data_IF_830609595188
#
_entry.id   IF_830609595188
#
_cell.length_a   1.000
_cell.length_b   1.000
_cell.length_c   1.000
_cell.angle_alpha   90.00
_cell.angle_beta   90.00
_cell.angle_gamma   90.00
#
_symmetry.space_group_name_H-M   'P 1'
#
loop_
_entity.id
_entity.type
_entity.pdbx_description
1 polymer ?
#
# COMPACT_ATOMS: atom_id res chain seq x y z
N UNK A 1 12.56 28.71 -7.98
CA UNK A 1 12.43 27.45 -8.49
C UNK A 1 11.31 26.91 -7.64
N UNK A 2 10.76 25.99 -8.31
CA UNK A 2 9.01 25.42 -7.77
C UNK A 2 10.00 24.43 -6.61
N UNK A 3 8.85 24.45 -5.80
CA UNK A 3 9.39 23.27 -4.41
C UNK A 3 8.34 21.93 -4.40
N UNK A 4 8.97 21.09 -4.05
CA UNK A 4 7.81 20.00 -4.37
C UNK A 4 8.08 19.26 -3.01
N UNK A 5 6.65 19.16 -2.58
CA UNK A 5 6.71 18.13 -1.22
C UNK A 5 5.90 17.15 -1.40
N UNK A 6 6.92 16.35 -1.65
CA UNK A 6 6.55 14.40 -1.33
C UNK A 6 6.41 13.87 -0.20
N UNK A 7 4.97 13.32 -0.30
CA UNK A 7 4.03 12.59 1.07
C UNK A 7 4.59 11.24 0.57
N UNK A 8 5.22 10.59 2.01
CA UNK A 8 5.71 9.31 2.22
C UNK A 8 7.43 8.91 1.44
N UNK A 9 8.09 8.41 2.44
CA UNK A 9 9.40 7.55 2.14
C UNK A 9 9.24 6.27 1.55
N UNK A 10 8.13 5.81 1.22
CA UNK A 10 8.01 4.53 0.40
C UNK A 10 8.91 4.20 -0.72
N UNK A 11 8.69 3.51 -1.68
CA UNK A 11 9.57 3.14 -2.90
C UNK A 11 9.31 4.31 -3.64
N UNK A 12 7.84 4.39 -4.12
CA UNK A 12 7.60 5.58 -4.81
C UNK A 12 8.17 7.05 -4.68
N UNK A 13 8.09 7.27 -3.07
CA UNK A 13 8.36 8.47 -2.74
C UNK A 13 9.81 8.67 -2.81
N UNK A 14 10.40 7.32 -2.76
CA UNK A 14 12.03 7.86 -2.69
C UNK A 14 12.54 8.00 -4.36
N UNK A 15 11.68 7.29 -5.35
CA UNK A 15 11.68 7.39 -6.59
C UNK A 15 11.81 8.80 -6.91
N UNK A 16 10.71 9.15 -6.71
CA UNK A 16 10.33 10.87 -6.77
C UNK A 16 11.18 11.49 -6.42
N UNK A 17 11.60 11.36 -4.99
CA UNK A 17 13.00 12.05 -4.39
C UNK A 17 13.78 11.97 -5.20
N UNK A 18 14.70 10.86 -6.03
CA UNK A 18 15.96 10.76 -6.85
C UNK A 18 15.28 11.78 -8.35
N UNK A 19 14.17 11.42 -8.65
CA UNK A 19 14.12 12.35 -9.81
C UNK A 19 13.49 13.67 -9.97
N UNK A 20 13.33 14.28 -8.46
CA UNK A 20 13.63 15.55 -8.07
C UNK A 20 15.24 16.07 -8.79
N UNK A 21 16.48 15.17 -7.86
CA UNK A 21 17.50 15.08 -7.38
C UNK A 21 17.88 15.61 -9.04
N UNK A 22 17.48 14.59 -10.04
CA UNK A 22 17.99 14.58 -11.61
C UNK A 22 17.54 16.00 -11.97
N UNK A 23 16.35 16.20 -11.67
CA UNK A 23 15.66 17.45 -12.18
C UNK A 23 16.15 18.60 -11.90
N UNK A 24 17.08 18.77 -10.58
CA UNK A 24 17.59 20.37 -10.19
C UNK A 24 16.23 20.65 -9.66
N UNK A 25 15.30 19.87 -9.11
CA UNK A 25 13.92 20.71 -8.09
C UNK A 25 14.40 20.83 -6.80
N UNK A 26 14.37 21.67 -6.16
CA UNK A 26 13.73 21.69 -4.37
C UNK A 26 13.06 20.97 -4.05
N UNK A 27 13.00 19.78 -3.13
CA UNK A 27 11.88 19.39 -2.68
C UNK A 27 12.19 18.69 -0.89
N UNK A 28 11.27 18.34 -0.51
CA UNK A 28 11.40 17.93 1.12
C UNK A 28 10.55 16.40 1.04
N UNK A 29 10.92 15.37 1.39
CA UNK A 29 9.71 14.27 1.63
C UNK A 29 9.32 14.22 3.02
N UNK A 30 8.17 14.31 3.36
CA UNK A 30 7.55 13.94 4.80
C UNK A 30 7.48 12.29 4.94
N UNK A 31 7.65 11.78 5.95
CA UNK A 31 7.72 10.70 6.21
C UNK A 31 7.20 10.25 7.63
N UNK A 32 5.97 9.70 7.58
CA UNK A 32 5.31 10.04 9.17
C UNK A 32 5.89 8.82 10.27
N UNK A 33 6.53 7.55 9.99
CA UNK A 33 7.10 6.66 10.49
C UNK A 33 8.52 7.33 11.04
N UNK A 34 9.25 7.39 12.22
CA UNK A 34 10.55 7.46 12.38
C UNK A 34 11.65 6.85 11.71
N UNK A 35 11.20 6.26 10.47
CA UNK A 35 11.82 5.62 9.55
C UNK A 35 11.98 5.86 8.47
N UNK A 36 12.93 5.58 7.08
CA UNK A 36 12.63 4.93 6.00
C UNK A 36 11.43 4.13 5.57
N UNK A 37 10.60 4.02 4.79
CA UNK A 37 9.56 2.74 4.35
C UNK A 37 8.81 2.34 5.57
N UNK A 38 8.14 2.66 6.30
CA UNK A 38 7.46 2.56 7.63
C UNK A 38 6.58 1.22 7.07
N UNK A 39 5.36 1.14 6.45
CA UNK A 39 4.76 0.79 6.24
C UNK A 39 5.19 -1.16 5.53
N UNK A 40 6.39 -0.42 4.65
CA UNK A 40 6.77 -2.07 3.93
C UNK A 40 7.88 -2.88 5.33
N UNK A 41 8.70 -2.18 6.32
CA UNK A 41 9.44 -2.43 7.52
C UNK A 41 8.27 -3.32 8.42
N UNK A 42 6.88 -2.59 8.27
CA UNK A 42 5.23 -3.22 8.53
C UNK A 42 5.35 -5.02 8.63
N UNK A 43 5.30 -5.18 7.28
CA UNK A 43 5.38 -6.71 7.14
C UNK A 43 6.86 -7.08 6.01
N UNK A 44 8.42 -6.49 6.46
CA UNK A 44 9.82 -6.89 6.45
C UNK A 44 9.61 -8.60 6.33
N UNK A 45 9.34 -8.96 6.86
CA UNK A 45 9.26 -11.33 6.81
C UNK A 45 8.59 -11.26 5.97
N UNK A 46 7.80 -10.85 5.26
CA UNK A 46 7.00 -11.46 3.70
C UNK A 46 7.68 -11.20 2.80
N UNK A 47 7.84 -12.97 2.22
CA UNK A 47 8.25 -12.67 0.47
C UNK A 47 7.76 -12.03 0.02
N UNK A 48 8.11 -11.54 -1.17
CA UNK A 48 7.56 -10.58 -2.93
C UNK A 48 7.78 -12.11 -3.62
N UNK A 49 6.59 -12.05 -4.09
CA UNK A 49 6.42 -13.02 -5.33
C UNK A 49 7.14 -12.56 -6.76
N UNK A 50 7.53 -10.95 -6.40
CA UNK A 50 8.39 -10.26 -7.67
C UNK A 50 9.69 -10.29 -7.82
N UNK A 51 10.41 -10.94 -8.21
CA UNK A 51 12.29 -11.46 -8.12
C UNK A 51 12.35 -9.15 -8.26
N UNK A 52 13.90 -9.61 -7.55
CA UNK A 52 14.94 -8.57 -7.36
C UNK A 52 14.43 -7.39 -8.91
N UNK A 53 14.59 -7.99 -9.56
CA UNK A 53 14.42 -6.78 -10.97
C UNK A 53 13.40 -6.90 -11.38
N UNK A 54 12.11 -6.84 -10.87
CA UNK A 54 11.19 -6.07 -11.04
C UNK A 54 10.51 -5.29 -9.69
N UNK A 55 11.59 -4.80 -8.35
CA UNK A 55 11.61 -4.30 -7.26
C UNK A 55 12.30 -3.05 -7.26
N UNK A 56 13.29 -3.14 -8.31
CA UNK A 56 14.57 -1.73 -8.34
C UNK A 56 14.10 -1.34 -9.78
N UNK A 57 13.80 0.00 -9.76
CA UNK A 57 13.93 0.97 -11.09
C UNK A 57 15.56 1.07 -11.86
N UNK A 58 15.42 1.26 -12.71
CA UNK A 58 16.81 1.89 -13.45
C UNK A 58 17.68 2.96 -13.06
N UNK A 59 16.25 3.71 -12.37
CA UNK A 59 16.82 4.91 -11.84
C UNK A 59 17.52 5.04 -10.59
N UNK A 60 16.90 3.78 -9.33
CA UNK A 60 17.67 4.04 -8.18
C UNK A 60 18.69 2.89 -8.15
N UNK A 61 18.61 1.65 -9.43
CA UNK A 61 20.04 0.96 -9.62
C UNK A 61 21.87 1.87 -9.73
N UNK A 62 21.31 2.56 -10.77
CA UNK A 62 22.42 3.90 -11.61
C UNK A 62 22.94 4.37 -10.11
N UNK A 63 22.02 5.19 -9.04
CA UNK A 63 21.83 5.77 -8.10
C UNK A 63 22.70 5.42 -7.06
N UNK A 64 22.60 3.98 -6.68
CA UNK A 64 22.92 3.31 -5.48
C UNK A 64 24.62 2.23 -5.90
N UNK A 65 24.86 2.36 -7.78
CA UNK A 65 25.84 1.61 -7.90
C UNK A 65 27.19 2.55 -8.16
N UNK A 66 26.52 3.96 -8.31
CA UNK A 66 27.05 5.21 -8.56
C UNK A 66 27.95 5.58 -7.02
N UNK A 67 26.90 5.37 -5.77
CA UNK A 67 27.30 5.75 -4.35
C UNK A 67 27.97 4.54 -3.63
N UNK A 68 28.31 3.36 -4.44
CA UNK A 68 29.39 2.17 -3.80
C UNK A 68 28.23 1.11 -3.25
N UNK A 69 26.85 1.12 -3.53
CA UNK A 69 25.53 0.32 -2.42
C UNK A 69 25.38 -0.52 -3.80
N UNK A 70 26.29 -1.76 -3.72
CA UNK A 70 25.38 -2.85 -4.58
C UNK A 70 24.35 -2.95 -4.58
N UNK A 71 23.53 -3.20 -5.74
CA UNK A 71 22.25 -3.38 -5.87
C UNK A 71 22.21 -5.08 -6.00
N UNK A 72 21.11 -5.75 -5.21
CA UNK A 72 20.77 -6.98 -5.27
C UNK A 72 21.17 -7.95 -7.11
N UNK A 73 21.62 -8.83 -6.91
CA UNK A 73 21.42 -9.73 -8.04
C UNK A 73 19.94 -9.97 -8.36
N UNK A 74 19.14 -10.04 -9.81
CA UNK A 74 18.23 -10.44 -10.01
C UNK A 74 18.02 -12.31 -10.05
N UNK A 75 19.34 -13.12 -9.94
CA UNK A 75 19.60 -14.16 -9.74
C UNK A 75 20.11 -14.90 -8.46
N UNK A 76 20.19 -16.00 -7.63
CA UNK A 76 20.59 -16.24 -6.75
C UNK A 76 21.99 -16.90 -7.11
N UNK A 77 22.69 -17.49 -6.18
CA UNK A 77 23.87 -18.16 -6.57
C UNK A 77 23.65 -19.55 -7.84
N UNK A 78 22.80 -20.22 -8.02
CA UNK A 78 22.37 -20.94 -8.79
C UNK A 78 21.52 -20.28 -10.14
N UNK A 79 21.72 -19.44 -10.49
CA UNK A 79 21.36 -18.66 -11.63
C UNK A 79 19.84 -18.68 -11.83
N UNK A 80 18.81 -19.12 -10.82
CA UNK A 80 17.54 -18.93 -10.33
C UNK A 80 16.80 -17.51 -9.66
N UNK A 81 15.58 -17.07 -10.41
CA UNK A 81 15.36 -15.65 -9.46
C UNK A 81 15.20 -15.74 -8.12
N UNK A 82 16.15 -14.81 -8.15
CA UNK A 82 15.94 -14.00 -6.16
C UNK A 82 15.02 -13.27 -6.39
N UNK A 83 14.15 -13.56 -4.98
CA UNK A 83 13.16 -13.23 -4.37
C UNK A 83 13.13 -12.34 -3.68
N UNK A 84 12.94 -10.99 -2.87
CA UNK A 84 13.41 -10.38 -1.85
C UNK A 84 12.31 -10.58 -0.61
N UNK A 85 12.08 -10.32 0.21
CA UNK A 85 11.12 -10.08 1.40
C UNK A 85 11.56 -8.19 1.54
N UNK A 86 10.23 -7.84 2.62
CA UNK A 86 9.68 -6.88 2.51
C UNK A 86 10.99 -6.27 3.38
N UNK A 87 11.83 -6.85 4.36
CA UNK A 87 12.89 -6.50 4.69
C UNK A 87 14.36 -6.23 4.09
N UNK A 88 14.47 -7.09 3.14
CA UNK A 88 15.41 -6.91 2.51
C UNK A 88 15.55 -5.76 1.52
N UNK A 89 13.98 -5.67 1.10
CA UNK A 89 14.08 -4.50 -0.22
C UNK A 89 14.45 -3.22 0.79
N UNK A 90 13.98 -3.10 2.24
CA UNK A 90 14.32 -1.71 3.01
C UNK A 90 15.82 -1.76 3.03
N UNK A 91 16.21 -2.64 3.38
CA UNK A 91 17.66 -2.96 4.39
C UNK A 91 18.37 -2.92 2.89
N UNK A 92 18.51 -3.15 1.99
CA UNK A 92 19.37 -3.19 0.69
C UNK A 92 18.95 -2.59 -0.57
N UNK A 93 17.88 -1.65 -0.26
CA UNK A 93 17.48 -0.93 -1.55
C UNK A 93 17.06 0.68 -0.86
N UNK A 94 15.79 0.46 0.19
CA UNK A 94 15.03 1.64 0.29
C UNK A 94 16.30 2.79 1.56
N UNK A 95 16.93 2.15 2.38
CA UNK A 95 17.42 2.63 3.51
C UNK A 95 18.92 3.29 2.83
N UNK A 96 19.47 2.35 2.18
CA UNK A 96 20.57 2.95 1.22
C UNK A 96 20.12 4.04 0.29
N UNK A 97 19.43 4.35 -0.69
CA UNK A 97 18.94 5.28 -1.23
C UNK A 97 18.28 6.64 -0.43
N UNK A 98 17.89 6.47 0.78
CA UNK A 98 17.12 7.62 1.76
C UNK A 98 18.85 8.05 2.34
N UNK A 99 20.08 7.44 2.24
CA UNK A 99 20.54 7.68 2.92
C UNK A 99 22.16 8.25 1.76
N UNK A 100 21.58 9.04 1.18
CA UNK A 100 22.61 9.45 -0.02
C UNK A 100 22.51 10.70 -0.13
N UNK A 101 23.77 11.45 0.31
CA UNK A 101 23.95 12.73 0.39
C UNK A 101 22.80 13.64 -0.44
N UNK A 102 22.45 13.46 -1.25
CA UNK A 102 21.65 14.53 -2.57
C UNK A 102 20.08 14.03 -1.77
N UNK A 103 19.78 12.74 -0.80
CA UNK A 103 18.26 12.96 -0.78
C UNK A 103 17.91 12.97 1.25
N UNK A 104 18.99 12.39 1.61
CA UNK A 104 19.23 12.36 3.04
C UNK A 104 18.63 13.67 3.86
N UNK A 105 19.22 14.72 3.29
CA UNK A 105 19.12 15.94 3.96
C UNK A 105 17.33 16.44 3.99
N UNK A 106 17.27 16.10 2.79
CA UNK A 106 15.74 16.23 2.53
C UNK A 106 14.39 15.65 3.22
N UNK A 107 15.00 14.68 3.97
CA UNK A 107 13.74 13.26 4.63
C UNK A 107 13.69 14.10 6.14
N UNK A 108 12.12 14.13 6.30
CA UNK A 108 11.31 14.43 7.73
C UNK A 108 10.81 13.71 8.34
N UNK A 109 11.88 12.94 8.81
CA UNK A 109 10.95 11.44 9.22
C UNK A 109 10.01 12.28 10.72
N UNK A 110 8.78 11.44 11.02
CA UNK A 110 8.50 11.42 12.17
C UNK A 110 7.33 12.91 12.11
N UNK A 111 6.92 13.35 10.77
CA UNK A 111 6.30 14.11 10.14
C UNK A 111 5.18 13.94 9.08
N UNK A 112 3.66 13.80 10.03
CA UNK A 112 2.64 13.65 9.30
C UNK A 112 2.04 14.61 8.18
N UNK A 113 1.63 14.68 7.48
CA UNK A 113 0.87 15.53 6.51
C UNK A 113 -0.41 15.31 6.73
N UNK A 114 -1.06 15.93 7.31
CA UNK A 114 -2.64 15.89 8.20
C UNK A 114 -3.38 16.21 7.13
N UNK A 115 -3.52 17.53 6.80
CA UNK A 115 -4.30 18.60 6.10
C UNK A 115 -3.18 19.15 4.36
N UNK A 116 -4.13 19.17 3.32
CA UNK A 116 -3.41 20.15 2.48
C UNK A 116 -4.18 20.66 1.81
N UNK A 117 -4.38 21.93 1.74
CA UNK A 117 -5.01 22.94 0.65
C UNK A 117 -4.40 23.57 0.16
N UNK A 118 -5.13 25.16 -0.42
CA UNK A 118 -4.61 25.96 -1.32
C UNK A 118 -4.46 27.17 -0.41
N UNK A 119 -3.48 27.93 -0.78
CA UNK A 119 -2.92 29.23 0.27
C UNK A 119 -3.71 30.16 0.06
N UNK A 120 -5.00 31.09 0.82
CA UNK A 120 -6.05 31.75 0.75
C UNK A 120 -6.99 31.23 0.03
N UNK A 121 -7.14 30.25 -0.23
CA UNK A 121 -8.56 29.72 -1.80
C UNK A 121 -9.39 28.71 -0.88
N UNK A 122 -10.71 28.39 -0.90
CA UNK A 122 -11.77 27.50 -0.37
C UNK A 122 -11.43 26.23 -1.41
N UNK A 123 -12.50 24.91 -1.18
CA UNK A 123 -12.62 24.10 -2.06
C UNK A 123 -12.83 24.86 -3.32
N UNK A 124 -14.51 25.48 -3.03
CA UNK A 124 -14.83 26.10 -4.23
C UNK A 124 -15.00 27.21 -5.22
N UNK A 125 -13.86 27.89 -4.83
CA UNK A 125 -13.45 29.01 -5.52
C UNK A 125 -12.41 28.75 -6.44
N UNK A 126 -12.59 29.67 -7.64
CA UNK A 126 -11.29 29.32 -9.22
C UNK A 126 -12.15 28.23 -9.16
N UNK A 127 -12.88 27.57 -9.86
CA UNK A 127 -13.24 26.20 -10.88
C UNK A 127 -13.07 26.27 -11.89
N UNK A 128 -12.39 25.38 -12.29
CA UNK A 128 -11.58 25.42 -13.73
C UNK A 128 -10.84 26.39 -14.53
N UNK A 129 -10.50 27.56 -13.56
CA UNK A 129 -9.79 28.52 -13.57
C UNK A 129 -7.98 28.38 -13.73
N UNK A 130 -7.05 29.23 -14.39
CA UNK A 130 -6.10 29.15 -13.88
C UNK A 130 -5.33 29.86 -12.78
N UNK A 131 -6.34 30.11 -11.69
CA UNK A 131 -5.84 30.83 -10.69
C UNK A 131 -4.87 29.66 -9.89
N UNK A 132 -5.89 28.83 -9.23
CA UNK A 132 -5.27 27.90 -8.28
C UNK A 132 -3.97 27.64 -8.56
N UNK A 133 -3.59 27.87 -9.98
CA UNK A 133 -2.14 27.31 -10.51
C UNK A 133 -1.68 28.40 -9.82
N UNK A 134 -1.52 29.41 -9.46
CA UNK A 134 -0.60 31.03 -9.07
C UNK A 134 -0.16 30.49 -7.44
N UNK A 135 -1.12 29.94 -6.69
CA UNK A 135 -1.27 29.72 -5.15
C UNK A 135 -0.25 28.10 -4.98
N UNK A 136 0.43 28.74 -3.63
CA UNK A 136 1.31 27.50 -3.16
C UNK A 136 -0.11 26.34 -2.46
N UNK A 137 0.52 25.05 -2.06
CA UNK A 137 -0.17 24.58 -1.50
C UNK A 137 0.35 24.99 0.46
N UNK A 138 -0.74 24.77 1.25
CA UNK A 138 -0.57 24.97 2.27
C UNK A 138 -0.42 23.21 2.89
N UNK A 139 0.57 22.62 3.94
CA UNK A 139 0.16 21.90 4.25
C UNK A 139 0.17 21.80 5.67
N UNK A 140 -0.50 21.51 6.21
CA UNK A 140 -0.67 21.00 7.65
C UNK A 140 -0.10 20.00 8.54
N UNK A 141 1.32 20.29 9.02
CA UNK A 141 2.19 19.17 9.77
C UNK A 141 1.98 19.04 10.96
N UNK A 142 1.87 17.28 11.15
CA UNK A 142 1.97 17.28 12.82
C UNK A 142 3.27 16.10 13.15
N UNK A 143 4.18 16.71 14.04
CA UNK A 143 5.58 15.94 14.30
C UNK A 143 5.04 14.38 15.43
N UNK A 144 5.93 13.76 15.35
CA UNK A 144 5.82 12.47 16.48
C UNK A 144 5.48 13.32 17.90
N UNK A 145 5.99 14.18 18.72
CA UNK A 145 5.02 14.90 19.55
C UNK A 145 3.89 15.50 19.97
N UNK A 146 3.23 15.20 18.71
CA UNK A 146 1.78 16.09 18.26
C UNK A 146 1.58 17.07 18.15
N UNK A 147 2.77 17.94 17.98
CA UNK A 147 2.69 19.49 17.93
C UNK A 147 2.26 19.88 16.19
N UNK A 148 1.62 20.88 15.64
CA UNK A 148 1.04 21.21 14.55
C UNK A 148 2.29 22.54 14.30
N UNK A 149 2.21 22.34 12.76
CA UNK A 149 2.72 23.54 12.35
C UNK A 149 2.51 23.37 10.26
N UNK A 150 2.75 25.13 9.53
CA UNK A 150 2.19 24.71 8.11
C UNK A 150 3.52 24.97 7.96
N UNK A 151 3.47 24.11 7.02
CA UNK A 151 4.83 24.74 5.70
C UNK A 151 4.00 24.58 3.89
N UNK A 152 4.57 25.33 3.19
CA UNK A 152 4.24 25.28 1.66
C UNK A 152 4.97 24.69 0.64
N UNK A 153 4.20 24.43 -0.28
CA UNK A 153 4.98 23.63 -1.73
C UNK A 153 4.19 24.18 -2.92
N UNK A 154 4.95 24.66 -4.06
CA UNK A 154 4.61 24.80 -5.31
C UNK A 154 3.69 23.24 -5.88
N UNK A 155 4.13 22.16 -5.41
CA UNK A 155 4.22 20.73 -6.02
C UNK A 155 3.84 20.02 -5.16
N UNK A 156 2.85 18.97 -4.77
CA UNK A 156 2.73 17.80 -4.12
C UNK A 156 2.48 16.36 -4.78
N UNK A 157 3.19 16.00 -4.43
CA UNK A 157 3.35 14.07 -4.66
C UNK A 157 2.73 13.15 -3.51
N UNK A 158 1.57 12.76 -3.95
CA UNK A 158 1.03 12.06 -2.89
C UNK A 158 1.63 10.67 -2.85
N UNK A 159 2.89 10.13 -2.22
CA UNK A 159 3.62 8.78 -2.59
C UNK A 159 3.03 8.00 -1.41
N UNK A 160 1.93 8.25 -0.84
CA UNK A 160 1.37 8.04 0.83
C UNK A 160 0.94 6.12 1.08
N UNK A 161 0.54 5.74 -0.50
CA UNK A 161 0.36 4.71 -0.28
C UNK A 161 -1.29 4.36 0.22
N UNK A 162 -1.77 2.64 0.62
CA UNK A 162 -2.49 2.36 1.11
C UNK A 162 -2.73 1.84 2.36
N UNK A 163 -1.66 1.14 2.86
CA UNK A 163 -1.40 0.44 4.11
C UNK A 163 -2.47 1.14 5.34
N UNK A 164 -2.26 2.38 5.63
CA UNK A 164 -2.45 3.26 6.68
C UNK A 164 -4.18 3.10 6.63
N UNK A 165 -5.06 3.00 5.75
CA UNK A 165 -6.27 2.63 5.63
C UNK A 165 -6.80 1.23 5.33
N UNK A 166 -7.10 0.37 5.74
CA UNK A 166 -7.40 -0.65 5.75
C UNK A 166 -9.14 -0.79 5.67
N UNK A 167 -9.76 -1.82 4.84
CA UNK A 167 -10.47 -2.05 4.69
C UNK A 167 -11.40 -2.39 5.69
N UNK A 168 -12.77 -2.38 6.58
CA UNK A 168 -13.51 -2.98 7.28
C UNK A 168 -13.78 -4.50 7.08
N UNK A 169 -14.14 -4.77 8.18
CA UNK A 169 -14.06 -6.55 7.75
C UNK A 169 -15.71 -6.60 7.49
N UNK A 170 -16.52 -6.08 7.93
CA UNK A 170 -18.26 -5.94 7.87
C UNK A 170 -18.32 -5.98 6.07
N UNK A 171 -19.56 -6.88 6.08
CA UNK A 171 -20.20 -7.39 4.97
C UNK A 171 -20.61 -5.62 4.09
N UNK A 172 -19.99 -5.50 2.59
CA UNK A 172 -20.45 -4.17 2.15
C UNK A 172 -19.35 -3.60 2.12
N UNK A 173 -18.45 -3.58 2.62
CA UNK A 173 -17.30 -2.92 2.90
C UNK A 173 -17.29 -1.76 4.00
N UNK A 174 -19.00 -2.01 4.88
CA UNK A 174 -18.49 -1.05 6.44
C UNK A 174 -18.00 -1.73 7.30
N UNK A 175 -17.57 -0.99 8.55
CA UNK A 175 -17.47 -1.84 9.36
C UNK A 175 -19.00 -2.52 10.55
N UNK A 176 -18.41 -3.85 10.62
CA UNK A 176 -19.12 -4.86 11.38
C UNK A 176 -19.74 -3.94 12.67
N UNK A 177 -20.76 -4.38 12.88
CA UNK A 177 -21.24 -4.14 14.86
C UNK A 177 -20.58 -4.57 15.75
N UNK A 178 -20.04 -3.87 16.29
CA UNK A 178 -19.05 -4.44 17.37
C UNK A 178 -17.60 -4.82 16.96
N UNK A 179 -17.23 -4.18 15.49
CA UNK A 179 -15.59 -4.40 15.25
C UNK A 179 -14.97 -3.19 15.86
N UNK A 180 -15.15 -1.81 16.28
CA UNK A 180 -14.62 -1.22 16.55
C UNK A 180 -14.41 -1.57 18.49
N UNK A 181 -15.00 -1.93 18.86
CA UNK A 181 -14.89 -2.85 20.47
C UNK A 181 -13.74 -3.80 20.17
N UNK A 182 -14.08 -4.50 19.61
CA UNK A 182 -12.80 -5.70 19.06
C UNK A 182 -11.56 -5.54 18.34
N UNK A 183 -11.63 -4.20 18.32
CA UNK A 183 -9.90 -3.30 17.74
C UNK A 183 -8.63 -4.21 18.49
N UNK A 184 -8.80 -4.32 19.70
CA UNK A 184 -7.61 -5.21 20.10
C UNK A 184 -7.04 -6.84 19.58
N UNK A 185 -8.13 -7.15 19.40
CA UNK A 185 -8.47 -8.45 18.87
C UNK A 185 -7.68 -8.76 17.22
N UNK A 186 -7.65 -7.39 16.74
CA UNK A 186 -7.85 -7.72 15.32
C UNK A 186 -6.69 -6.99 14.21
N UNK A 187 -5.89 -7.93 13.71
CA UNK A 187 -4.66 -7.93 12.83
C UNK A 187 -4.89 -7.15 11.44
N UNK A 188 -4.30 -6.04 11.01
CA UNK A 188 -4.53 -5.71 9.47
C UNK A 188 -3.34 -5.70 8.81
N UNK A 189 -2.63 -6.49 8.97
CA UNK A 189 -1.08 -7.09 8.24
C UNK A 189 -1.11 -8.28 8.39
N UNK A 190 -0.47 -8.74 7.49
CA UNK A 190 -0.04 -10.23 7.76
C UNK A 190 0.88 -10.21 9.03
N UNK A 191 1.12 -11.39 9.70
CA UNK A 191 1.47 -11.33 11.41
C UNK A 191 2.60 -11.73 10.45
N UNK A 192 3.87 -11.78 11.45
CA UNK A 192 4.99 -12.45 11.81
C UNK A 192 4.36 -13.19 13.10
N UNK A 193 4.17 -14.50 12.69
CA UNK A 193 4.08 -16.11 13.32
C UNK A 193 5.42 -16.31 14.00
N UNK A 194 6.49 -15.86 13.78
CA UNK A 194 7.84 -16.96 14.89
C UNK A 194 7.93 -15.62 15.54
N UNK A 195 8.04 -14.17 15.32
CA UNK A 195 7.87 -13.30 16.12
C UNK A 195 7.00 -13.18 17.48
N UNK A 196 7.09 -13.39 18.99
CA UNK A 196 6.12 -13.16 19.74
C UNK A 196 5.41 -11.78 19.86
N UNK A 197 4.25 -11.74 20.30
CA UNK A 197 3.33 -11.11 20.20
C UNK A 197 3.69 -9.86 20.86
N UNK A 198 3.73 -8.44 20.62
CA UNK A 198 4.22 -7.12 21.25
C UNK A 198 3.72 -6.91 22.50
N UNK A 199 4.68 -7.16 23.40
CA UNK A 199 3.73 -6.72 24.68
C UNK A 199 3.82 -7.59 25.85
N UNK A 200 4.86 -8.89 25.59
CA UNK A 200 5.53 -9.51 26.34
C UNK A 200 4.77 -10.22 27.08
N UNK A 201 3.45 -10.27 27.37
CA UNK A 201 2.31 -10.69 28.49
C UNK A 201 1.44 -11.79 27.38
N UNK A 202 1.33 -11.70 26.48
CA UNK A 202 0.18 -12.57 25.24
C UNK A 202 0.87 -14.08 24.59
N UNK A 203 0.30 -15.27 24.93
CA UNK A 203 1.41 -16.28 24.64
C UNK A 203 1.27 -16.36 22.95
N UNK A 204 2.37 -16.76 22.13
CA UNK A 204 2.63 -16.52 20.53
C UNK A 204 1.19 -16.96 19.90
N UNK A 205 1.34 -17.11 18.63
CA UNK A 205 -0.03 -17.03 17.85
C UNK A 205 0.08 -18.60 17.95
N UNK A 206 0.80 -19.61 18.09
CA UNK A 206 0.35 -21.43 18.68
C UNK A 206 -1.08 -21.17 19.93
N UNK A 207 -1.59 -22.62 19.60
CA UNK A 207 -2.47 -23.14 20.43
C UNK A 207 -3.84 -21.99 20.84
N UNK A 208 -3.59 -21.09 19.62
CA UNK A 208 -4.99 -19.71 19.77
C UNK A 208 -5.67 -20.37 18.47
N UNK A 209 -7.38 -19.72 18.63
CA UNK A 209 -8.44 -19.87 17.68
C UNK A 209 -8.09 -18.76 16.83
N UNK A 210 -7.87 -18.74 16.02
CA UNK A 210 -7.60 -17.86 14.94
C UNK A 210 -8.52 -17.64 13.52
N UNK A 211 -9.22 -16.21 13.28
CA UNK A 211 -9.99 -16.24 11.77
C UNK A 211 -9.14 -15.32 11.01
N UNK A 212 -8.70 -16.26 9.79
CA UNK A 212 -8.00 -15.67 8.99
C UNK A 212 -9.39 -14.80 7.94
N UNK A 213 -9.39 -13.50 7.74
CA UNK A 213 -10.79 -13.14 6.44
C UNK A 213 -10.02 -12.88 5.67
N UNK A 214 -10.05 -13.22 4.48
CA UNK A 214 -9.71 -12.65 3.21
C UNK A 214 -9.57 -13.76 2.06
N UNK A 215 -8.89 -13.00 0.83
CA UNK A 215 -8.95 -14.28 -0.20
C UNK A 215 -7.88 -13.66 -1.23
N UNK A 216 -7.35 -12.21 -1.14
CA UNK A 216 -6.36 -11.76 -1.48
C UNK A 216 -4.95 -12.39 -1.03
N UNK A 217 -3.48 -12.29 -1.71
CA UNK A 217 -2.75 -12.68 -1.85
C UNK A 217 -1.92 -12.36 -0.69
N UNK A 218 -2.28 -11.33 0.02
CA UNK A 218 -2.13 -11.21 1.26
C UNK A 218 -2.37 -12.48 2.34
N UNK A 219 -3.87 -12.88 2.35
CA UNK A 219 -4.55 -13.69 2.92
C UNK A 219 -3.80 -15.35 2.53
N UNK A 220 -3.65 -15.60 1.13
CA UNK A 220 -3.11 -16.54 1.02
C UNK A 220 -2.02 -16.70 1.34
N UNK A 221 -1.28 -15.33 1.51
CA UNK A 221 0.34 -15.93 2.51
C UNK A 221 0.29 -16.31 3.79
N UNK A 222 -0.98 -15.27 4.67
CA UNK A 222 -0.70 -15.61 5.84
C UNK A 222 -1.47 -17.19 6.25
N UNK A 223 -2.19 -17.63 5.00
CA UNK A 223 -2.94 -18.88 5.03
C UNK A 223 -1.55 -19.84 5.02
N UNK A 224 -0.70 -20.12 4.36
CA UNK A 224 0.31 -20.85 4.13
C UNK A 224 1.36 -20.93 5.46
N UNK A 225 1.42 -20.19 5.91
CA UNK A 225 2.15 -19.23 6.84
C UNK A 225 1.73 -19.99 8.10
N UNK A 226 0.35 -19.67 8.42
CA UNK A 226 -0.52 -20.10 8.93
C UNK A 226 0.09 -21.96 9.27
N UNK A 227 -0.54 -22.55 8.30
CA UNK A 227 -0.40 -24.08 7.66
C UNK A 227 0.90 -24.91 8.47
N UNK A 228 1.85 -24.14 8.63
CA UNK A 228 3.09 -24.35 9.23
C UNK A 228 3.41 -24.32 10.37
N UNK A 229 2.17 -23.15 10.84
CA UNK A 229 2.21 -23.04 12.89
C UNK A 229 0.88 -24.18 12.86
N UNK A 230 0.14 -24.13 12.33
CA UNK A 230 -0.66 -25.53 12.55
C UNK A 230 -0.18 -27.26 13.32
N UNK A 231 0.75 -26.97 11.83
CA UNK A 231 1.59 -28.60 12.02
C UNK A 231 2.33 -28.58 12.88
N UNK A 232 3.23 -27.52 13.21
CA UNK A 232 4.26 -27.55 14.54
C UNK A 232 3.67 -27.29 15.56
N UNK A 233 2.38 -26.87 16.00
CA UNK A 233 2.22 -26.32 17.38
C UNK A 233 0.70 -26.62 17.63
N UNK A 234 0.57 -28.43 18.49
CA UNK A 234 -0.92 -28.72 18.16
C UNK A 234 -2.01 -27.72 18.99
N UNK A 235 -2.92 -27.59 18.92
CA UNK A 235 -3.73 -26.98 19.66
C UNK A 235 -4.40 -25.70 18.42
N UNK A 236 -3.65 -25.24 17.79
CA UNK A 236 -3.83 -24.12 17.06
C UNK A 236 -4.61 -24.36 16.32
N UNK A 237 -5.79 -23.30 15.57
CA UNK A 237 -7.11 -24.15 15.31
C UNK A 237 -7.46 -22.29 13.79
N UNK A 238 -7.44 -22.52 12.95
CA UNK A 238 -7.48 -21.71 11.77
C UNK A 238 -9.23 -21.93 11.09
N UNK A 239 -10.39 -20.89 11.24
CA UNK A 239 -11.05 -20.60 10.60
C UNK A 239 -10.58 -19.71 9.30
N UNK A 240 -10.68 -20.22 8.28
CA UNK A 240 -10.73 -19.47 7.33
C UNK A 240 -12.02 -18.54 6.21
N UNK A 241 -12.31 -17.43 6.72
CA UNK A 241 -13.88 -16.81 5.95
C UNK A 241 -13.23 -16.62 4.54
N UNK A 242 -14.11 -16.34 3.79
CA UNK A 242 -13.40 -15.93 1.90
C UNK A 242 -14.87 -16.03 1.76
N UNK A 243 -15.09 -14.49 1.01
CA UNK A 243 -16.22 -14.03 0.73
C UNK A 243 -17.12 -14.45 -0.56
N UNK A 244 -16.22 -14.76 -1.21
CA UNK A 244 -16.47 -16.10 -2.36
C UNK A 244 -17.12 -16.83 -2.11
N UNK A 245 -18.16 -17.42 -2.85
CA UNK A 245 -18.19 -19.04 -2.41
C UNK A 245 -17.89 -19.97 -3.21
N UNK A 246 -16.84 -19.41 -4.82
CA UNK A 246 -15.84 -20.23 -5.11
C UNK A 246 -15.00 -19.14 -5.82
N UNK A 247 -13.83 -19.47 -4.43
CA UNK A 247 -12.34 -19.04 -4.72
C UNK A 247 -12.07 -18.65 -5.51
N UNK A 248 -11.39 -18.27 -6.57
CA UNK A 248 -10.27 -18.56 -8.01
C UNK A 248 -8.64 -18.10 -7.08
N UNK A 249 -9.14 -17.53 -6.37
CA UNK A 249 -7.55 -16.71 -5.46
C UNK A 249 -6.98 -15.78 -5.95
N UNK A 250 -7.73 -15.70 -7.79
CA UNK A 250 -6.62 -14.68 -8.67
C UNK A 250 -5.42 -15.75 -9.30
N UNK A 251 -6.65 -16.43 -9.80
CA UNK A 251 -5.69 -17.33 -10.91
C UNK A 251 -5.14 -17.25 -12.22
N UNK A 252 -4.70 -16.71 -12.68
CA UNK A 252 -4.18 -16.69 -14.07
C UNK A 252 -3.84 -17.77 -14.84
N UNK A 253 -4.18 -17.95 -15.71
CA UNK A 253 -3.69 -18.96 -17.03
C UNK A 253 -2.50 -18.56 -17.20
N UNK A 254 -1.45 -19.88 -17.24
CA UNK A 254 0.44 -19.45 -17.42
C UNK A 254 1.05 -18.22 -17.11
N UNK A 255 0.17 -18.33 -15.62
CA UNK A 255 1.16 -17.32 -15.11
C UNK A 255 2.70 -17.07 -15.14
N UNK A 256 3.19 -16.08 -15.63
CA UNK A 256 4.49 -15.53 -15.39
C UNK A 256 5.24 -15.56 -14.58
N UNK A 257 4.58 -15.51 -13.07
CA UNK A 257 5.22 -15.69 -11.68
C UNK A 257 5.17 -16.73 -11.21
N UNK A 258 6.14 -17.46 -11.02
CA UNK A 258 6.05 -18.65 -10.75
C UNK A 258 5.62 -18.50 -9.03
N UNK A 259 6.41 -17.58 -8.58
CA UNK A 259 6.13 -17.72 -6.88
C UNK A 259 4.13 -17.02 -6.84
N UNK A 260 3.94 -16.06 -7.55
CA UNK A 260 2.24 -16.12 -7.45
C UNK A 260 1.58 -17.33 -7.47
N UNK A 261 2.00 -17.77 -8.82
CA UNK A 261 1.29 -19.39 -8.99
C UNK A 261 1.66 -20.40 -7.76
N UNK A 262 2.61 -20.37 -7.58
CA UNK A 262 2.45 -21.46 -6.40
C UNK A 262 1.68 -21.09 -5.29
N UNK A 263 1.79 -19.69 -4.92
CA UNK A 263 0.96 -19.19 -3.83
C UNK A 263 -0.52 -19.86 -4.46
N UNK A 264 -1.01 -19.12 -5.41
CA UNK A 264 -2.61 -19.64 -5.50
C UNK A 264 -2.50 -20.86 -5.35
N UNK A 265 -1.88 -21.84 -6.12
CA UNK A 265 -2.00 -23.13 -5.97
C UNK A 265 -1.94 -23.88 -4.62
N UNK A 266 -1.56 -23.45 -3.63
CA UNK A 266 -1.33 -23.88 -2.36
C UNK A 266 -2.49 -23.24 -1.53
N UNK A 267 -3.10 -21.88 -1.74
CA UNK A 267 -4.24 -21.49 -1.45
C UNK A 267 -5.45 -22.33 -1.95
N UNK A 268 -5.70 -22.80 -3.03
CA UNK A 268 -6.71 -23.73 -3.62
C UNK A 268 -6.67 -24.84 -3.32
N UNK A 269 -5.16 -26.20 -2.62
CA UNK A 269 -5.02 -27.10 -1.75
C UNK A 269 -5.74 -26.40 -0.34
N UNK A 270 -5.38 -25.71 0.00
CA UNK A 270 -5.84 -25.31 1.51
C UNK A 270 -7.11 -25.00 1.71
N UNK A 271 -7.96 -24.40 0.42
CA UNK A 271 -9.48 -24.57 0.70
C UNK A 271 -10.36 -25.56 0.03
N UNK A 272 -9.67 -26.59 0.02
CA UNK A 272 -10.07 -27.98 -1.03
C UNK A 272 -10.64 -28.67 0.39
N UNK A 273 -11.46 -30.23 0.40
CA UNK A 273 -12.12 -31.06 1.55
C UNK A 273 -10.47 -31.39 2.80
N UNK A 274 -10.29 -31.56 2.27
CA UNK A 274 -9.18 -32.13 3.52
C UNK A 274 -8.43 -31.29 4.17
N UNK A 275 -8.70 -30.20 4.34
CA UNK A 275 -7.93 -28.62 5.07
C UNK A 275 -7.63 -28.94 6.03
N UNK A 276 -5.95 -28.90 7.00
CA UNK A 276 -6.13 -28.75 8.28
C UNK A 276 -6.89 -27.27 8.97
N UNK A 277 -7.44 -26.33 8.19
CA UNK A 277 -8.10 -25.46 8.40
C UNK A 277 -10.29 -25.40 8.13
N UNK A 278 -10.46 -25.05 9.18
CA UNK A 278 -12.27 -24.86 8.84
C UNK A 278 -12.04 -24.00 7.62
N UNK A 279 -12.06 -24.26 6.68
CA UNK A 279 -12.76 -23.09 5.68
C UNK A 279 -13.64 -22.87 5.42
N UNK A 280 -14.20 -21.43 5.29
CA UNK A 280 -15.80 -21.03 5.35
C UNK A 280 -15.87 -20.15 4.22
N UNK A 281 -16.22 -20.95 2.82
CA UNK A 281 -15.93 -20.03 1.47
C UNK A 281 -17.86 -19.68 1.63
N UNK A 282 -18.03 -18.72 0.33
CA UNK A 282 -19.12 -17.36 0.87
C UNK A 282 -19.97 -17.15 2.17
N UNK A 283 -18.83 -16.73 2.79
CA UNK A 283 -18.79 -15.41 4.24
C UNK A 283 -18.27 -14.59 4.37
N UNK A 284 -19.48 -13.68 4.85
CA UNK A 284 -18.82 -12.50 5.32
C UNK A 284 -19.27 -11.79 7.10
N UNK A 285 -17.51 -11.08 7.41
CA UNK A 285 -18.16 -10.77 8.91
C UNK A 285 -19.73 -10.32 9.01
N UNK A 286 -20.68 -10.44 9.97
CA UNK A 286 -21.61 -10.33 10.00
C UNK A 286 -21.78 -8.67 11.29
N UNK A 287 -21.65 -9.60 12.71
CA UNK A 287 -20.95 -8.82 14.08
C UNK A 287 -19.91 -9.15 14.22
N UNK A 288 -19.11 -8.58 15.42
CA UNK A 288 -18.43 -9.00 16.21
C UNK A 288 -18.75 -8.49 18.01
N UNK A 289 -18.40 -9.33 18.80
CA UNK A 289 -18.58 -9.57 20.48
C UNK A 289 -17.89 -9.61 21.05
N UNK A 290 -17.30 -8.93 21.92
CA UNK A 290 -15.85 -9.12 22.64
C UNK A 290 -16.17 -10.21 23.98
N UNK A 291 -15.96 -11.21 24.28
CA UNK A 291 -16.44 -11.96 25.38
C UNK A 291 -15.43 -12.24 26.61
N UNK A 292 -15.21 -13.02 27.55
CA UNK A 292 -14.01 -13.21 28.20
C UNK A 292 -13.21 -14.66 27.78
N UNK A 293 -13.98 -15.21 26.98
CA UNK A 293 -13.70 -16.64 26.04
C UNK A 293 -13.04 -15.99 25.02
N UNK A 294 -13.02 -15.12 24.71
CA UNK A 294 -12.22 -14.22 23.11
C UNK A 294 -13.37 -13.45 22.56
N UNK A 295 -13.03 -13.21 21.18
CA UNK A 295 -14.45 -12.48 20.30
C UNK A 295 -15.24 -13.43 19.42
N UNK A 296 -17.02 -13.66 20.03
CA UNK A 296 -17.61 -14.18 19.18
C UNK A 296 -17.80 -13.45 17.88
N UNK A 297 -17.72 -13.89 16.60
CA UNK A 297 -18.18 -13.41 15.39
C UNK A 297 -18.86 -14.32 14.85
N UNK A 298 -19.84 -13.19 14.50
CA UNK A 298 -21.33 -13.91 13.83
C UNK A 298 -21.19 -13.75 12.39
N UNK A 299 -20.93 -15.04 11.68
CA UNK A 299 -20.70 -14.98 9.80
C UNK A 299 -22.13 -15.07 9.48
N UNK A 300 -22.30 -14.31 8.19
CA UNK A 300 -23.14 -14.43 6.88
C UNK A 300 -22.89 -15.23 5.39
N UNK A 301 -23.81 -16.02 5.68
CA UNK A 301 -23.98 -16.25 4.15
C UNK A 301 -24.70 -15.34 3.17
N UNK A 302 -24.76 -15.43 1.69
CA UNK A 302 -25.49 -15.13 0.82
C UNK A 302 -26.74 -14.91 1.13
N UNK A 303 -27.52 -16.31 1.62
CA UNK A 303 -28.77 -16.56 1.87
C UNK A 303 -29.73 -15.82 3.23
N UNK A 304 -28.52 -15.21 3.55
CA UNK A 304 -28.42 -14.63 5.69
C UNK A 304 -29.00 -15.67 6.33
N UNK A 305 -28.93 -16.77 6.13
CA UNK A 305 -27.83 -17.60 7.11
C UNK A 305 -27.07 -17.44 8.30
N UNK A 306 -26.77 -17.30 9.41
CA UNK A 306 -25.78 -16.82 10.29
C UNK A 306 -25.58 -18.01 11.11
N UNK A 307 -23.69 -17.96 11.57
CA UNK A 307 -23.38 -18.94 11.84
C UNK A 307 -22.33 -18.38 12.77
N UNK A 308 -21.70 -18.46 14.40
CA UNK A 308 -20.56 -18.23 15.27
C UNK A 308 -19.55 -19.02 15.11
N UNK A 309 -18.66 -18.09 15.06
CA UNK A 309 -17.17 -19.03 15.84
C UNK A 309 -16.58 -17.83 16.83
N UNK A 310 -15.89 -18.94 18.09
CA UNK A 310 -15.55 -17.74 18.93
C UNK A 310 -13.96 -17.81 19.04
N UNK A 311 -12.92 -17.02 18.69
CA UNK A 311 -11.59 -17.16 18.18
C UNK A 311 -10.64 -15.78 19.53
N UNK A 312 -9.34 -16.33 19.44
CA UNK A 312 -8.44 -15.40 20.05
C UNK A 312 -8.24 -14.33 19.32
N UNK A 313 -8.18 -14.30 17.71
CA UNK A 313 -7.49 -13.38 16.99
C UNK A 313 -8.08 -13.57 15.78
N UNK A 314 -8.23 -12.17 15.48
CA UNK A 314 -8.79 -12.06 14.25
C UNK A 314 -7.81 -11.48 13.10
N UNK A 315 -7.37 -11.78 12.12
CA UNK A 315 -6.58 -11.65 10.98
C UNK A 315 -7.30 -11.21 9.48
N UNK A 316 -7.29 -9.65 9.51
CA UNK A 316 -8.55 -9.19 8.73
C UNK A 316 -7.02 -8.63 6.82
N UNK A 317 -7.76 -8.93 6.14
CA UNK A 317 -6.90 -9.14 4.87
C UNK A 317 -7.75 -8.92 4.08
N UNK A 318 -8.56 -7.78 4.18
CA UNK A 318 -9.90 -7.89 3.29
C UNK A 318 -9.40 -6.40 2.20
N UNK A 319 -8.08 -5.80 1.85
CA UNK A 319 -7.10 -5.21 1.43
C UNK A 319 -6.98 -3.75 2.21
N UNK A 320 -6.77 -2.78 1.02
CA UNK A 320 -6.38 -1.46 2.14
C UNK A 320 -6.78 -0.38 0.69
N UNK A 321 -7.08 0.70 1.12
CA UNK A 321 -7.37 1.85 0.18
C UNK A 321 -6.47 3.46 0.25
N UNK A 322 -6.29 4.29 -0.36
CA UNK A 322 -5.87 5.36 -0.41
C UNK A 322 -6.86 6.17 0.55
N UNK A 323 -6.35 6.78 1.54
CA UNK A 323 -6.51 7.86 2.51
C UNK A 323 -7.06 9.56 1.79
N UNK A 324 -8.07 9.81 1.52
CA UNK A 324 -8.67 10.93 0.59
C UNK A 324 -8.75 11.99 1.36
N UNK A 325 -8.76 12.15 2.68
CA UNK A 325 -9.33 12.57 3.82
C UNK A 325 -8.14 13.68 4.01
N UNK A 326 -7.05 13.28 3.82
CA UNK A 326 -5.95 14.78 3.64
C UNK A 326 -5.92 15.89 2.40
N UNK A 327 -6.30 15.51 1.44
CA UNK A 327 -6.42 16.61 0.72
C UNK A 327 -8.18 16.77 0.41
N UNK A 328 -9.22 16.45 1.22
CA UNK A 328 -10.78 16.68 1.12
C UNK A 328 -10.65 18.50 0.85
N UNK A 329 -9.77 19.53 0.99
CA UNK A 329 -10.04 20.40 0.47
C UNK A 329 -9.69 21.24 -0.90
N UNK A 330 -9.40 20.54 -1.70
CA UNK A 330 -8.23 20.29 -3.15
C UNK A 330 -9.66 19.96 -4.03
N UNK A 331 -9.52 20.11 -5.05
CA UNK A 331 -10.28 20.57 -6.13
C UNK A 331 -9.70 18.55 -6.82
N UNK A 332 -9.65 17.90 -5.90
CA UNK A 332 -9.60 16.36 -6.85
C UNK A 332 -10.71 15.86 -6.98
N UNK A 333 -11.22 15.36 -8.32
CA UNK A 333 -11.88 14.40 -8.70
C UNK A 333 -11.54 12.49 -8.54
N UNK A 334 -12.18 12.41 -7.66
CA UNK A 334 -12.32 10.72 -7.24
C UNK A 334 -13.54 9.76 -7.79
N UNK A 335 -13.30 8.89 -8.44
CA UNK A 335 -14.17 8.08 -9.00
C UNK A 335 -14.47 7.29 -7.34
N UNK A 336 -15.97 7.42 -7.33
CA UNK A 336 -16.55 6.85 -6.25
C UNK A 336 -16.78 5.55 -6.42
N UNK A 337 -16.67 4.98 -7.29
CA UNK A 337 -16.83 3.37 -7.33
C UNK A 337 -15.24 2.51 -7.08
N UNK A 338 -14.09 3.75 -7.39
CA UNK A 338 -12.70 2.85 -7.26
C UNK A 338 -12.20 3.36 -6.55
N UNK A 339 -12.06 4.84 -5.86
CA UNK A 339 -11.74 5.36 -4.89
C UNK A 339 -10.29 6.04 -5.26
N UNK A 340 -9.88 5.85 -6.89
CA UNK A 340 -8.84 6.32 -7.22
C UNK A 340 -9.45 7.40 -8.27
N UNK A 341 -7.90 8.99 -8.86
CA UNK A 341 -8.28 9.93 -9.35
C UNK A 341 -9.05 9.31 -10.51
N UNK A 342 -10.35 10.37 -10.90
CA UNK A 342 -10.92 9.88 -12.15
C UNK A 342 -10.51 9.64 -13.31
N UNK A 343 -9.43 10.39 -14.25
CA UNK A 343 -8.85 9.98 -15.46
C UNK A 343 -8.29 8.67 -15.49
N UNK A 344 -7.36 8.37 -14.69
CA UNK A 344 -7.10 7.41 -14.16
C UNK A 344 -7.74 6.45 -14.00
N UNK A 345 -8.56 5.89 -13.20
CA UNK A 345 -9.87 5.54 -12.97
C UNK A 345 -10.94 4.96 -14.32
N UNK A 346 -10.61 5.78 -14.78
CA UNK A 346 -11.67 5.38 -16.31
C UNK A 346 -10.90 4.47 -17.01
N UNK A 347 -9.33 5.04 -17.58
CA UNK A 347 -8.57 4.02 -18.10
C UNK A 347 -8.33 3.12 -17.23
N UNK A 348 -8.13 2.38 -16.51
CA UNK A 348 -7.99 1.26 -15.53
C UNK A 348 -9.36 0.76 -15.51
N UNK A 349 -10.43 1.26 -15.75
CA UNK A 349 -12.18 0.31 -15.82
C UNK A 349 -12.24 0.01 -17.68
N UNK A 350 -11.81 0.90 -18.64
CA UNK A 350 -11.61 0.43 -19.53
C UNK A 350 -10.86 -0.66 -20.32
N UNK A 351 -9.64 -0.70 -19.43
CA UNK A 351 -8.57 -1.90 -19.35
C UNK A 351 -9.29 -3.19 -19.12
N UNK A 352 -9.39 -3.72 -19.96
CA UNK A 352 -9.98 -5.59 -19.85
C UNK A 352 -9.08 -6.42 -18.83
N UNK A 353 -7.79 -6.15 -18.34
CA UNK A 353 -6.45 -6.77 -18.34
C UNK A 353 -6.98 -6.76 -16.48
N UNK A 354 -6.89 -8.13 -16.03
CA UNK A 354 -6.74 -8.62 -14.78
C UNK A 354 -5.60 -8.71 -13.84
N UNK A 355 -4.58 -9.13 -15.01
CA UNK A 355 -2.84 -9.18 -14.29
C UNK A 355 -2.07 -8.22 -14.45
N UNK A 356 -1.36 -7.96 -13.35
CA UNK A 356 -0.62 -7.05 -13.03
C UNK A 356 0.62 -6.61 -13.88
N UNK A 357 0.72 -7.53 -14.41
CA UNK A 357 2.02 -7.75 -15.62
C UNK A 357 1.72 -7.09 -16.85
N UNK A 358 0.50 -7.34 -17.10
CA UNK A 358 -0.04 -6.18 -18.36
C UNK A 358 -0.54 -5.15 -18.05
N UNK A 359 -0.73 -4.44 -17.03
CA UNK A 359 -0.76 -3.35 -16.17
C UNK A 359 0.81 -2.29 -17.64
N UNK A 360 0.05 -0.83 -17.87
CA UNK A 360 0.69 -0.05 -18.35
C UNK A 360 1.02 1.23 -17.54
N UNK A 361 1.40 2.07 -17.67
CA UNK A 361 0.86 3.43 -17.30
C UNK A 361 0.18 4.22 -18.58
N UNK A 362 -0.64 5.28 -17.69
CA UNK A 362 -2.25 5.66 -18.71
C UNK A 362 -1.58 6.84 -19.50
N UNK A 363 -0.35 7.21 -19.41
CA UNK A 363 0.10 8.63 -19.66
C UNK A 363 -0.08 9.48 -18.89
N UNK A 364 1.17 10.86 -19.08
CA UNK A 364 0.62 11.76 -17.82
C UNK A 364 -0.21 12.33 -17.82
N UNK A 365 -1.37 12.34 -18.55
CA UNK A 365 -2.36 13.46 -18.98
C UNK A 365 -3.76 12.52 -17.96
N UNK A 366 -3.61 11.37 -17.74
CA UNK A 366 -4.27 10.63 -16.38
C UNK A 366 -4.15 10.78 -14.93
N UNK A 367 -2.71 11.38 -14.81
CA UNK A 367 -2.34 12.00 -13.46
C UNK A 367 -3.11 13.22 -12.99
N UNK A 368 -3.39 13.80 -13.83
CA UNK A 368 -3.78 15.62 -13.62
C UNK A 368 -5.35 15.59 -13.26
N UNK A 369 -4.85 15.84 -12.21
CA UNK A 369 -6.63 16.63 -11.46
C UNK A 369 -6.82 17.59 -11.55
N UNK A 370 -8.10 18.22 -11.32
CA UNK A 370 -8.83 19.79 -11.50
C UNK A 370 -7.65 20.63 -10.86
N UNK A 371 -7.39 20.14 -9.34
CA UNK A 371 -6.57 20.95 -8.03
C UNK A 371 -5.37 20.84 -9.15
N UNK A 372 -4.24 21.82 -9.95
CA UNK A 372 -3.27 21.82 -10.72
C UNK A 372 -1.60 21.63 -9.85
N UNK A 373 -1.04 20.80 -10.40
CA UNK A 373 0.38 20.48 -9.66
C UNK A 373 0.29 19.50 -8.01
N UNK A 374 -1.09 18.75 -8.09
CA UNK A 374 -1.27 18.23 -7.20
C UNK A 374 -1.49 16.44 -7.74
N UNK A 375 -0.47 15.90 -7.35
CA UNK A 375 -0.57 14.27 -8.02
C UNK A 375 -0.53 12.96 -6.77
N UNK A 376 -1.77 12.56 -7.30
CA UNK A 376 -1.34 11.18 -6.37
C UNK A 376 -0.45 9.76 -7.24
N UNK A 377 0.39 9.14 -6.54
CA UNK A 377 1.24 8.34 -7.12
C UNK A 377 1.06 7.01 -6.44
N UNK A 378 1.87 6.19 -7.02
CA UNK A 378 1.69 4.55 -7.13
C UNK A 378 0.41 3.79 -6.50
N UNK A 379 0.24 2.85 -5.59
CA UNK A 379 -0.94 2.47 -5.35
C UNK A 379 -1.76 2.93 -4.77
N UNK A 380 -1.83 4.31 -4.33
CA UNK A 380 -2.88 5.00 -4.24
C UNK A 380 -3.68 5.31 -5.45
N UNK A 381 -3.27 5.89 -6.48
CA UNK A 381 -3.63 5.87 -7.55
C UNK A 381 -4.10 5.03 -7.99
N UNK A 382 -3.93 3.88 -7.60
CA UNK A 382 -4.94 3.01 -8.59
C UNK A 382 -6.25 2.68 -7.61
N UNK A 383 -6.67 2.76 -6.51
CA UNK A 383 -7.72 3.41 -5.75
C UNK A 383 -8.23 1.63 -4.87
N UNK A 384 -9.27 0.86 -5.84
CA UNK A 384 -9.37 -0.61 -4.99
C UNK A 384 -8.98 -1.31 -6.03
N UNK A 385 -8.37 -1.11 -7.00
CA UNK A 385 -7.55 -2.17 -7.77
C UNK A 385 -6.19 -2.21 -7.43
N UNK A 386 -5.71 -3.66 -7.24
CA UNK A 386 -4.79 -4.18 -6.55
C UNK A 386 -3.88 -5.08 -7.51
N UNK A 387 -3.86 -4.80 -8.78
CA UNK A 387 -3.20 -4.96 -9.90
C UNK A 387 -1.78 -4.35 -10.10
N UNK A 388 -1.24 -2.92 -9.06
CA UNK A 388 -0.27 -2.42 -9.05
C UNK A 388 0.78 -2.78 -9.34
N UNK A 389 1.77 -2.44 -9.63
CA UNK A 389 3.43 -3.32 -9.61
C UNK A 389 4.04 -1.76 -9.63
N UNK A 390 5.37 -1.60 -8.58
CA UNK A 390 6.49 -0.71 -9.08
C UNK A 390 6.47 -0.24 -10.09
N UNK A 391 6.72 -1.00 -11.27
CA UNK A 391 7.24 -0.61 -12.76
C UNK A 391 6.12 0.70 -13.03
N UNK A 392 5.31 0.34 -12.56
CA UNK A 392 3.92 1.24 -12.88
C UNK A 392 3.78 3.07 -12.26
N UNK A 393 4.65 2.80 -11.07
CA UNK A 393 4.76 3.84 -10.39
C UNK A 393 6.04 4.32 -10.40
N UNK A 394 7.22 4.10 -11.12
CA UNK A 394 7.89 4.25 -11.50
C UNK A 394 7.81 5.27 -12.57
N UNK A 395 6.89 4.67 -13.94
CA UNK A 395 6.86 5.52 -14.81
C UNK A 395 5.83 6.76 -14.70
N UNK A 396 5.09 6.48 -13.79
CA UNK A 396 3.98 7.78 -13.10
C UNK A 396 4.83 8.44 -12.53
N UNK A 397 5.99 8.74 -12.05
CA UNK A 397 6.99 10.04 -11.63
C UNK A 397 7.46 10.46 -12.72
N UNK A 398 8.35 8.89 -13.54
CA UNK A 398 8.46 10.16 -15.61
C UNK A 398 7.93 10.67 -15.81
N UNK A 399 6.49 10.15 -16.19
CA UNK A 399 5.26 11.47 -16.97
C UNK A 399 4.51 12.23 -15.71
N UNK A 400 5.00 12.70 -14.31
CA UNK A 400 4.73 13.68 -14.08
C UNK A 400 6.44 14.85 -13.91
N UNK A 401 7.54 14.36 -14.04
CA UNK A 401 8.36 14.68 -13.57
C UNK A 401 8.86 15.54 -15.40
N UNK A 402 8.31 14.30 -16.69
CA UNK A 402 8.30 15.38 -17.59
C UNK A 402 7.48 16.94 -17.87
N UNK A 403 5.94 16.70 -17.30
CA UNK A 403 5.28 17.45 -17.19
C UNK A 403 5.74 18.90 -16.25
N UNK A 404 6.53 18.67 -15.42
CA UNK A 404 6.93 19.68 -14.79
C UNK A 404 8.51 20.20 -15.33
N UNK A 405 9.40 19.62 -16.14
CA UNK A 405 9.84 20.06 -16.46
C UNK A 405 9.51 20.67 -18.14
N UNK A 406 8.23 20.72 -18.60
CA UNK A 406 7.63 21.28 -19.90
C UNK A 406 7.04 22.31 -18.77
N UNK A 407 6.65 22.65 -17.77
CA UNK A 407 6.43 23.82 -17.12
C UNK A 407 7.13 24.97 -17.08
N UNK A 408 8.63 24.76 -16.99
CA UNK A 408 9.80 25.79 -16.58
C UNK A 408 9.60 26.50 -18.16
N UNK A 409 9.10 27.59 -18.13
CA UNK A 409 10.10 28.80 -19.23
C UNK A 409 11.81 28.52 -19.48
N UNK A 410 12.01 27.88 -20.86
CA UNK A 410 13.00 28.60 -20.99
C UNK A 410 13.36 29.36 -19.88
N UNK A 411 15.04 29.66 -19.89
CA UNK A 411 15.52 30.78 -19.35
C UNK A 411 15.62 31.67 -20.39
N UNK A 412 14.92 32.90 -20.43
CA UNK A 412 15.33 33.90 -21.62
C UNK A 412 16.71 34.43 -21.71
N UNK A 413 17.24 33.72 -22.66
CA UNK A 413 18.54 34.28 -22.81
C UNK A 413 19.24 35.44 -22.61
N UNK A 414 19.74 36.15 -21.78
CA UNK A 414 20.54 37.19 -21.69
C UNK A 414 20.97 37.29 -22.79
N UNK A 415 20.57 38.59 -23.63
CA UNK A 415 21.19 39.02 -24.45
C UNK A 415 22.13 40.37 -24.38
#
# INVERSE_FOLDING_TARGET
>A
MRHIAILGAGPIGLEAALAAVEAGLPFTVYEAASEVAGNVRSWGHVQLFTPWSMNVSERVRRALETAGHPVPSSEDERGERAYPTGGDLVEQVLQPLAGLDAIAPHIRYGTRIVEVGREGMLKNEEIGTGVRATRRFRLLLRDASGNESVEYADVVLDCTGTYDNPNALGAGGIRAPGEAGASEYIIRRIPDFEAPLLGGIAPGWGGQRILLVGGGHSAQTAARDLEGLVERVPGTRVTWAIRSPSPTFGAVDDDALPMRHSLVKHAQKLAATDSPFDVRAGRSVDALEASPDGVVVTLRTADGSRETVIVDRIISLTGAVGDARMYRQLQVHECYATSGPMKLASALLASSSVDCLTQESHGADTLKNPEPDFYILGMKSYGRNSSFLLRVGWEQVDEVFSLLGAATPAADGAI
#
